data_IF_831835789056
#
_entry.id   IF_831835789056
#
_cell.length_a   1.000
_cell.length_b   1.000
_cell.length_c   1.000
_cell.angle_alpha   90.00
_cell.angle_beta   90.00
_cell.angle_gamma   90.00
#
_symmetry.space_group_name_H-M   'P 1'
#
loop_
_entity.id
_entity.type
_entity.pdbx_description
1 polymer ?
#
# COMPACT_ATOMS: atom_id res chain seq x y z
N UNK A 1 -22.26 -1.68 7.70
CA UNK A 1 -21.06 -1.93 8.59
C UNK A 1 -20.37 -1.12 7.73
N UNK A 2 -20.00 0.31 8.17
CA UNK A 2 -19.08 1.64 7.89
C UNK A 2 -17.69 0.68 7.45
N UNK A 3 -16.84 0.85 6.80
CA UNK A 3 -15.16 0.38 6.79
C UNK A 3 -14.47 1.42 7.01
N UNK A 4 -13.95 0.77 7.95
CA UNK A 4 -12.70 1.60 8.74
C UNK A 4 -11.34 1.72 8.31
N UNK A 5 -11.05 3.14 7.84
CA UNK A 5 -9.80 2.71 7.27
C UNK A 5 -8.52 3.61 8.76
N UNK A 6 -7.40 2.88 8.88
CA UNK A 6 -6.48 4.05 9.16
C UNK A 6 -5.24 3.97 8.36
N UNK A 7 -5.06 5.03 8.28
CA UNK A 7 -3.73 5.47 7.49
C UNK A 7 -1.63 5.55 8.37
N UNK A 8 -1.05 4.84 8.09
CA UNK A 8 0.41 4.64 8.64
C UNK A 8 0.86 5.80 7.92
N UNK A 9 1.08 5.95 6.69
CA UNK A 9 1.95 6.63 6.02
C UNK A 9 1.00 7.93 4.60
N UNK A 10 1.24 9.18 4.74
CA UNK A 10 0.46 9.85 3.88
C UNK A 10 1.22 9.89 2.66
N UNK A 11 1.05 10.48 1.62
CA UNK A 11 1.51 11.04 0.33
C UNK A 11 2.40 11.86 0.53
N UNK A 12 4.16 12.05 0.25
CA UNK A 12 4.88 13.02 0.27
C UNK A 12 4.76 13.68 -0.96
N UNK A 13 4.02 13.14 -2.00
CA UNK A 13 4.09 13.75 -2.91
C UNK A 13 2.76 13.65 -4.12
N UNK A 14 2.35 13.94 -5.31
CA UNK A 14 0.77 13.82 -6.17
C UNK A 14 1.33 12.47 -6.72
N UNK A 15 0.87 11.84 -6.85
CA UNK A 15 0.62 10.52 -7.54
C UNK A 15 1.12 9.55 -6.50
N UNK A 16 1.82 9.78 -5.18
CA UNK A 16 2.00 8.31 -4.48
C UNK A 16 0.67 7.51 -3.77
N UNK A 17 1.07 6.20 -3.37
CA UNK A 17 0.47 5.33 -2.61
C UNK A 17 0.47 6.03 -1.58
N UNK A 18 -0.37 5.37 -0.71
CA UNK A 18 -0.75 5.45 0.68
C UNK A 18 -0.80 3.94 1.30
N UNK A 19 -0.30 3.50 2.17
CA UNK A 19 -0.30 2.73 3.12
C UNK A 19 -1.38 2.98 4.14
N UNK A 20 -1.85 1.26 4.64
CA UNK A 20 -3.05 1.40 5.61
C UNK A 20 -3.53 0.36 5.89
N UNK A 21 -4.72 0.07 6.80
CA UNK A 21 -5.26 -0.77 6.95
C UNK A 21 -7.15 -0.72 6.32
N UNK A 22 -7.57 -1.24 5.94
CA UNK A 22 -9.09 -1.37 5.74
C UNK A 22 -9.63 -2.66 6.67
N UNK A 23 -10.37 -2.24 7.77
CA UNK A 23 -11.46 -3.05 8.51
C UNK A 23 -9.88 -4.37 8.87
N UNK A 24 -8.92 -3.44 9.42
CA UNK A 24 -7.69 -4.29 9.90
C UNK A 24 -6.78 -5.21 9.34
N UNK A 25 -7.02 -5.46 7.97
CA UNK A 25 -6.28 -5.99 6.58
C UNK A 25 -5.33 -4.86 6.20
N UNK A 26 -4.06 -5.25 5.70
CA UNK A 26 -3.27 -4.01 4.91
C UNK A 26 -3.77 -4.04 3.58
N UNK A 27 -3.83 -2.64 3.59
CA UNK A 27 -4.23 -2.06 2.34
C UNK A 27 -3.17 -0.79 1.64
N UNK A 28 -3.46 -0.54 0.69
CA UNK A 28 -2.71 0.69 0.29
C UNK A 28 -3.93 1.60 -0.72
N UNK A 29 -3.75 3.15 -0.69
CA UNK A 29 -4.78 4.12 -0.86
C UNK A 29 -4.39 4.76 -2.07
N UNK A 30 -4.66 4.84 -3.37
CA UNK A 30 -4.60 5.70 -4.14
C UNK A 30 -4.85 6.97 -3.94
N UNK A 31 -4.33 7.95 -4.53
CA UNK A 31 -4.78 9.88 -4.28
C UNK A 31 -6.73 9.99 -5.20
N UNK A 32 -7.13 9.24 -5.27
CA UNK A 32 -8.35 9.49 -5.63
C UNK A 32 -9.45 8.69 -4.51
N UNK A 33 -8.74 8.67 -3.26
CA UNK A 33 -9.66 8.07 -2.42
C UNK A 33 -9.59 6.84 -2.31
N UNK A 34 -9.35 5.73 -3.35
CA UNK A 34 -9.81 4.37 -2.96
C UNK A 34 -8.47 3.70 -2.69
N UNK A 35 -9.35 2.75 -1.44
CA UNK A 35 -8.55 1.53 -0.94
C UNK A 35 -8.61 0.24 -1.34
N UNK A 36 -7.35 -0.79 -1.55
CA UNK A 36 -7.16 -1.63 -2.44
C UNK A 36 -6.46 -2.60 -1.07
N UNK A 37 -6.94 -3.85 -1.41
CA UNK A 37 -6.37 -4.98 -0.41
C UNK A 37 -5.29 -5.46 -1.19
N UNK A 38 -4.70 -5.55 -0.39
CA UNK A 38 -2.87 -5.90 -1.20
C UNK A 38 -2.76 -7.73 -0.55
N UNK A 39 -1.56 -8.25 -1.69
CA UNK A 39 -1.36 -9.40 -1.51
C UNK A 39 -0.94 -9.76 -0.37
N UNK A 40 -0.40 -11.29 0.27
CA UNK A 40 0.24 -11.43 1.75
C UNK A 40 1.58 -11.12 1.44
N UNK A 41 2.35 -11.33 0.35
CA UNK A 41 3.36 -10.79 -0.22
C UNK A 41 3.98 -9.65 -0.68
N UNK A 42 3.55 -8.54 -0.77
CA UNK A 42 2.94 -7.37 -1.21
C UNK A 42 4.45 -6.74 -0.80
N UNK A 43 4.85 -6.29 -2.22
CA UNK A 43 6.27 -5.06 -1.76
C UNK A 43 6.50 -4.25 -2.54
N UNK A 44 5.85 -2.84 -1.50
CA UNK A 44 5.75 -2.16 -2.67
C UNK A 44 7.23 -0.43 -2.64
N UNK A 45 7.56 -0.24 -3.54
CA UNK A 45 8.82 0.74 -3.30
C UNK A 45 8.04 1.82 -3.58
N UNK A 46 8.66 2.85 -2.26
CA UNK A 46 8.07 4.07 -1.91
C UNK A 46 9.01 5.28 -2.83
N UNK A 47 8.29 5.76 -3.76
CA UNK A 47 9.24 6.39 -4.93
C UNK A 47 10.38 7.90 -4.35
N UNK A 48 9.57 8.53 -3.69
CA UNK A 48 10.18 9.70 -2.75
C UNK A 48 10.94 9.54 -1.84
N UNK A 49 10.43 8.52 -0.56
CA UNK A 49 11.28 8.48 0.74
C UNK A 49 12.25 7.55 0.15
N UNK A 50 12.72 6.66 -0.49
CA UNK A 50 14.02 5.43 -0.33
C UNK A 50 13.39 4.45 0.35
N UNK A 51 11.67 4.25 0.75
CA UNK A 51 11.86 3.49 1.32
C UNK A 51 11.31 2.24 0.48
N UNK A 52 10.54 0.70 0.94
CA UNK A 52 10.05 -0.17 0.62
C UNK A 52 9.38 -0.47 1.75
N UNK A 53 7.76 -0.89 1.55
CA UNK A 53 6.40 -0.84 2.22
C UNK A 53 6.93 -2.66 1.73
N UNK A 54 6.62 -3.69 2.69
CA UNK A 54 6.78 -5.14 2.58
C UNK A 54 5.34 -5.35 3.97
N UNK A 55 4.64 -6.04 3.00
CA UNK A 55 4.05 -7.01 4.04
C UNK A 55 4.22 -8.35 4.25
N UNK A 56 4.32 -8.68 6.29
CA UNK A 56 4.73 -9.52 6.94
C UNK A 56 3.95 -9.68 7.59
N UNK A 57 3.32 -11.26 7.29
CA UNK A 57 2.52 -12.02 8.63
C UNK A 57 1.34 -11.00 9.17
N UNK A 58 0.54 -9.97 7.82
CA UNK A 58 -0.78 -9.46 8.14
C UNK A 58 -0.68 -8.09 8.33
N UNK A 59 1.06 -7.67 8.78
CA UNK A 59 0.94 -5.99 9.09
C UNK A 59 2.26 -5.33 8.11
N UNK A 60 2.19 -4.35 8.04
CA UNK A 60 3.15 -3.80 7.56
C UNK A 60 4.95 -3.64 8.20
N UNK A 61 5.43 -4.10 7.11
CA UNK A 61 6.62 -3.52 7.74
C UNK A 61 7.37 -2.57 6.76
N UNK A 62 8.31 -1.90 7.31
CA UNK A 62 9.29 -0.85 6.00
C UNK A 62 10.75 -0.54 6.24
N UNK A 63 11.16 -0.91 5.12
CA UNK A 63 13.05 -1.14 4.96
C UNK A 63 13.30 0.24 4.10
N UNK A 64 14.95 0.60 4.37
CA UNK A 64 15.19 1.17 3.05
C UNK A 64 15.53 0.86 1.90
N UNK A 65 15.49 1.15 0.71
CA UNK A 65 15.63 0.55 -0.55
C UNK A 65 16.77 0.12 -0.94
N UNK A 66 18.20 0.66 -0.07
CA UNK A 66 19.11 0.04 0.02
C UNK A 66 19.69 -1.38 0.36
N UNK A 67 18.41 -2.11 1.56
CA UNK A 67 18.71 -3.21 1.90
C UNK A 67 17.75 -4.26 1.61
N UNK A 68 16.83 -3.68 0.03
CA UNK A 68 16.14 -4.02 -0.91
C UNK A 68 16.74 -4.45 -2.15
N UNK A 69 16.51 -6.12 -2.57
CA UNK A 69 17.25 -6.05 -3.74
C UNK A 69 15.97 -6.55 -4.68
N UNK A 70 15.51 -6.02 -5.73
CA UNK A 70 14.70 -5.80 -6.52
C UNK A 70 14.66 -7.41 -7.06
N UNK A 71 16.13 -7.74 -7.33
CA UNK A 71 16.10 -9.20 -8.66
C UNK A 71 15.79 -10.44 -7.93
N UNK A 72 15.65 -9.97 -6.38
CA UNK A 72 15.63 -11.46 -5.24
C UNK A 72 14.21 -11.16 -4.54
N UNK A 73 13.40 -9.83 -4.70
CA UNK A 73 12.23 -9.87 -4.30
C UNK A 73 11.84 -8.78 -5.46
N UNK A 74 10.85 -9.03 -6.32
CA UNK A 74 10.77 -8.04 -7.52
C UNK A 74 9.29 -7.08 -6.41
N UNK A 75 8.78 -6.16 -6.70
CA UNK A 75 8.06 -5.05 -6.65
C UNK A 75 6.32 -5.94 -7.04
N UNK A 76 5.78 -5.48 -6.24
CA UNK A 76 4.18 -6.28 -6.55
C UNK A 76 3.81 -5.33 -7.92
N UNK A 77 3.66 -5.84 -8.91
CA UNK A 77 2.84 -5.23 -10.01
C UNK A 77 1.49 -4.39 -9.33
N UNK A 78 1.78 -3.11 -10.10
CA UNK A 78 0.42 -2.66 -10.00
C UNK A 78 -1.25 -3.19 -10.28
N UNK A 79 -1.01 -4.06 -12.02
CA UNK A 79 -1.90 -4.88 -11.86
C UNK A 79 -2.88 -6.10 -10.64
N UNK A 80 -1.52 -6.48 -10.13
CA UNK A 80 -1.81 -6.85 -9.24
C UNK A 80 -2.40 -6.53 -7.46
N UNK A 81 -1.87 -5.12 -7.24
CA UNK A 81 -2.38 -4.69 -6.07
C UNK A 81 -4.03 -4.09 -6.18
N UNK A 82 -4.11 -3.89 -7.73
CA UNK A 82 -5.57 -3.21 -8.00
C UNK A 82 -6.89 -4.27 -8.51
N UNK A 83 -6.16 -5.79 -8.18
CA UNK A 83 -6.53 -6.28 -9.88
C UNK A 83 -8.42 -6.94 -8.72
N UNK A 84 -8.81 -6.48 -7.74
CA UNK A 84 -9.95 -6.99 -7.42
C UNK A 84 -10.97 -5.68 -6.99
N UNK A 85 -10.67 -4.85 -7.20
CA UNK A 85 -10.66 -3.37 -7.26
C UNK A 85 -10.99 -3.04 -5.81
N UNK A 86 -11.28 -1.47 -5.64
CA UNK A 86 -11.05 -1.14 -4.14
C UNK A 86 -12.29 -1.51 -2.95
N UNK A 87 -12.07 -1.75 -2.57
CA UNK A 87 -12.40 -2.14 -1.03
C UNK A 87 -13.17 -1.54 0.34
N UNK A 88 -13.09 0.21 -0.49
CA UNK A 88 -12.74 1.22 0.03
C UNK A 88 -13.03 2.27 -0.80
N UNK A 89 -13.82 3.44 -0.38
CA UNK A 89 -13.73 4.34 -1.66
C UNK A 89 -14.38 6.02 -0.64
N UNK A 90 -13.17 6.49 -0.30
CA UNK A 90 -13.20 7.70 0.89
C UNK A 90 -14.08 8.44 0.03
N UNK A 91 -15.17 9.17 0.88
CA UNK A 91 -16.58 10.41 0.77
C UNK A 91 -16.01 11.56 -0.23
N UNK A 92 -16.24 12.37 -1.13
CA UNK A 92 -15.95 13.13 -1.95
C UNK A 92 -16.81 13.91 -0.95
N UNK A 93 -16.53 14.73 -0.33
CA UNK A 93 -16.83 16.57 0.21
C UNK A 93 -17.21 17.07 -0.80
#
# INVERSE_FOLDING_TARGET
>A
MSSQVVVLEEPHSVGEWRIGYVDEVPAVGDRDGRWYRVPKDAVIPHASTQLVWLRQQDEWTCIHQRHWDPQQVPPTPMEVLVKDGPVFVEPRE
#
